data_IF_891937286030
#
_entry.id   IF_891937286030
#
_cell.length_a   1.000
_cell.length_b   1.000
_cell.length_c   1.000
_cell.angle_alpha   90.00
_cell.angle_beta   90.00
_cell.angle_gamma   90.00
#
_symmetry.space_group_name_H-M   'P 1'
#
loop_
_entity.id
_entity.type
_entity.pdbx_description
1 polymer ?
#
# COMPACT_ATOMS: atom_id res chain seq x y z
N UNK A 1 28.50 16.45 10.94
CA UNK A 1 27.45 17.29 10.72
C UNK A 1 27.09 16.32 9.57
N UNK A 2 26.11 15.46 9.44
CA UNK A 2 26.18 14.74 8.32
C UNK A 2 24.63 15.15 7.97
N UNK A 3 24.85 16.37 7.19
CA UNK A 3 23.10 17.06 5.95
C UNK A 3 22.54 15.87 5.23
N UNK A 4 21.51 15.91 5.85
CA UNK A 4 20.32 14.65 5.60
C UNK A 4 19.71 14.47 4.66
N UNK A 5 20.19 13.28 3.81
CA UNK A 5 20.21 13.06 2.40
C UNK A 5 18.68 12.67 2.06
N UNK A 6 17.98 12.24 3.06
CA UNK A 6 16.51 12.20 2.89
C UNK A 6 15.49 13.16 2.86
N UNK A 7 16.11 14.80 3.26
CA UNK A 7 15.21 15.68 3.58
C UNK A 7 15.63 16.64 1.71
N UNK A 8 16.24 16.02 0.86
CA UNK A 8 17.00 16.60 -0.31
C UNK A 8 15.67 16.26 -1.77
N UNK A 9 14.60 15.25 -1.63
CA UNK A 9 13.58 15.51 -2.39
C UNK A 9 12.43 16.79 -1.26
N UNK A 10 12.47 16.61 -0.27
CA UNK A 10 11.53 17.58 0.29
C UNK A 10 12.07 19.13 0.05
N UNK A 11 13.38 19.70 0.26
CA UNK A 11 13.46 21.07 0.28
C UNK A 11 13.63 21.55 -1.45
N UNK A 12 12.81 20.76 -2.18
CA UNK A 12 12.56 21.48 -3.40
C UNK A 12 10.80 21.87 -3.17
N UNK A 13 10.24 21.29 -2.31
CA UNK A 13 8.83 21.76 -1.55
C UNK A 13 8.29 23.23 -1.66
N UNK A 14 9.02 23.83 -0.97
CA UNK A 14 8.54 24.94 -0.44
C UNK A 14 8.29 26.02 -1.90
N UNK A 15 9.15 25.84 -2.65
CA UNK A 15 9.08 26.44 -4.06
C UNK A 15 8.12 25.77 -5.37
N UNK A 16 7.44 24.68 -5.36
CA UNK A 16 6.94 24.32 -6.08
C UNK A 16 5.43 23.84 -5.73
N UNK A 17 5.20 23.82 -4.55
CA UNK A 17 3.59 23.38 -4.39
C UNK A 17 2.75 24.17 -3.53
N UNK A 18 3.14 25.45 -4.33
CA UNK A 18 1.94 26.75 -3.52
C UNK A 18 0.35 26.32 -3.42
N UNK A 19 0.20 26.01 -4.33
CA UNK A 19 -1.81 26.33 -4.60
C UNK A 19 -1.84 24.16 -5.14
N UNK A 20 -1.09 23.54 -5.17
CA UNK A 20 -1.36 22.04 -4.82
C UNK A 20 -1.50 21.23 -4.00
N UNK A 21 -2.02 20.21 -4.14
CA UNK A 21 -2.08 18.79 -2.84
C UNK A 21 -0.80 17.81 -3.44
N UNK A 22 0.00 17.28 -2.16
CA UNK A 22 1.12 16.32 -2.65
C UNK A 22 -0.22 15.23 -1.76
N UNK A 23 -0.11 14.10 -1.92
CA UNK A 23 -0.29 13.16 -1.30
C UNK A 23 0.60 12.22 -1.16
N UNK A 24 0.91 11.57 0.00
CA UNK A 24 2.13 10.98 0.25
C UNK A 24 1.84 9.70 0.52
N UNK A 25 2.29 8.31 -0.14
CA UNK A 25 2.01 7.15 -0.35
C UNK A 25 3.15 5.93 0.66
N UNK A 26 2.46 5.35 1.53
CA UNK A 26 3.28 5.01 2.33
C UNK A 26 2.30 3.03 2.86
N UNK A 27 2.91 2.10 2.75
CA UNK A 27 2.40 0.98 2.86
C UNK A 27 3.05 0.64 4.78
N UNK A 28 4.20 0.69 4.63
CA UNK A 28 4.30 -0.18 6.32
C UNK A 28 5.74 1.07 7.19
N UNK A 29 5.35 1.15 8.00
CA UNK A 29 6.84 1.61 8.88
C UNK A 29 7.68 0.48 9.86
N UNK A 30 8.74 0.54 9.44
CA UNK A 30 9.24 -0.70 10.19
C UNK A 30 10.68 -0.09 11.48
N UNK A 31 10.11 -0.91 12.42
CA UNK A 31 11.55 -0.82 13.40
C UNK A 31 12.69 -1.54 13.60
N UNK A 32 12.38 -2.50 12.70
CA UNK A 32 13.31 -4.07 12.43
C UNK A 32 14.33 -3.65 11.32
N UNK A 33 15.60 -3.96 11.37
CA UNK A 33 16.73 -4.34 10.55
C UNK A 33 16.29 -5.37 9.65
N UNK A 34 16.31 -4.92 8.31
CA UNK A 34 15.89 -5.92 7.65
C UNK A 34 16.94 -7.40 7.32
N UNK A 35 16.84 -8.87 7.02
CA UNK A 35 17.38 -9.73 7.04
C UNK A 35 17.78 -10.20 5.20
N UNK A 36 18.83 -10.30 5.22
CA UNK A 36 19.03 -11.04 3.21
C UNK A 36 18.16 -10.15 2.70
N UNK A 37 17.59 -10.45 1.82
CA UNK A 37 16.64 -9.22 0.79
C UNK A 37 15.34 -9.31 1.14
N UNK A 38 14.75 -8.98 2.59
CA UNK A 38 13.86 -9.00 2.88
C UNK A 38 13.45 -7.15 2.73
N UNK A 39 11.81 -6.56 2.51
CA UNK A 39 11.93 -5.28 2.57
C UNK A 39 13.02 -4.76 1.64
N UNK A 40 13.67 -5.01 0.62
CA UNK A 40 14.83 -4.91 -0.64
C UNK A 40 13.48 -3.65 -1.32
N UNK A 41 12.60 -3.69 -1.51
CA UNK A 41 12.07 -1.91 -2.49
C UNK A 41 11.09 -1.56 -1.16
N UNK A 42 11.70 -1.23 -0.29
CA UNK A 42 11.55 -0.30 0.54
C UNK A 42 10.19 0.24 0.97
N UNK A 43 8.96 -1.06 0.63
CA UNK A 43 7.77 -0.76 1.27
C UNK A 43 7.52 -0.54 2.57
N UNK A 44 8.32 -1.04 3.61
CA UNK A 44 8.13 -0.22 4.96
C UNK A 44 9.44 0.86 5.40
N UNK A 45 9.25 1.60 5.39
CA UNK A 45 10.52 2.34 5.56
C UNK A 45 10.61 2.18 7.23
N UNK A 46 12.07 2.91 8.24
CA UNK A 46 12.66 3.07 9.06
C UNK A 46 11.54 4.08 9.83
N UNK A 47 11.51 3.54 10.66
CA UNK A 47 10.34 4.34 11.96
C UNK A 47 10.99 5.87 11.75
N UNK A 48 12.68 5.85 11.90
CA UNK A 48 13.43 7.48 12.52
C UNK A 48 13.26 8.27 11.09
N UNK A 49 13.04 7.38 9.68
CA UNK A 49 13.04 8.47 8.34
C UNK A 49 11.60 8.67 8.64
N UNK A 50 10.55 8.07 9.10
CA UNK A 50 9.23 8.68 9.14
C UNK A 50 8.87 9.56 10.11
N UNK A 51 9.58 8.98 10.85
CA UNK A 51 9.13 10.36 12.28
C UNK A 51 9.88 11.44 11.66
N UNK A 52 11.09 11.67 10.88
CA UNK A 52 11.80 12.80 10.43
C UNK A 52 10.71 13.57 9.24
N UNK A 53 10.24 12.54 8.32
CA UNK A 53 9.24 13.08 7.41
C UNK A 53 8.05 13.60 7.96
N UNK A 54 7.26 13.03 8.87
CA UNK A 54 5.76 13.45 9.68
C UNK A 54 6.45 14.93 10.74
N UNK A 55 7.49 15.12 10.62
CA UNK A 55 8.22 16.26 11.57
C UNK A 55 7.99 17.50 10.84
N UNK A 56 8.70 16.76 9.81
CA UNK A 56 8.54 18.04 8.40
C UNK A 56 7.64 18.44 8.31
N UNK A 57 6.49 17.10 7.88
CA UNK A 57 5.35 17.81 7.11
C UNK A 57 4.47 18.77 8.41
N UNK A 58 4.44 18.30 9.72
CA UNK A 58 3.49 19.04 10.81
C UNK A 58 4.28 20.69 10.98
N UNK A 59 5.59 20.70 10.90
CA UNK A 59 6.58 22.23 10.64
C UNK A 59 6.37 22.97 9.38
N UNK A 60 6.21 22.43 8.37
CA UNK A 60 6.17 23.10 7.24
C UNK A 60 5.22 22.85 5.87
N UNK A 61 4.27 22.13 6.61
CA UNK A 61 2.92 22.35 5.55
C UNK A 61 1.79 21.94 6.21
N UNK A 62 0.32 22.69 4.98
CA UNK A 62 -0.63 21.98 5.84
C UNK A 62 -1.05 20.64 5.64
N UNK A 63 -0.98 19.87 6.78
CA UNK A 63 -1.44 18.21 6.50
C UNK A 63 -3.20 18.39 6.15
N UNK A 64 -4.24 17.51 5.22
CA UNK A 64 -5.41 17.75 5.24
C UNK A 64 -5.72 16.22 5.44
N UNK A 65 -7.15 16.19 6.21
CA UNK A 65 -7.60 15.05 6.02
C UNK A 65 -8.29 14.37 4.72
N UNK A 66 -8.40 13.17 4.43
CA UNK A 66 -9.17 12.48 2.67
C UNK A 66 -10.18 13.52 2.48
N UNK A 67 -11.12 13.81 3.48
CA UNK A 67 -12.18 14.27 3.25
C UNK A 67 -12.55 15.79 2.79
N UNK A 68 -11.51 16.31 3.91
CA UNK A 68 -10.88 17.60 3.19
C UNK A 68 -10.35 17.89 2.10
N UNK A 69 -9.72 17.10 1.50
CA UNK A 69 -8.85 16.57 -0.18
C UNK A 69 -10.39 16.66 -1.06
N UNK A 70 -11.02 15.27 -0.22
CA UNK A 70 -12.62 15.25 -1.46
C UNK A 70 -13.32 16.36 -1.83
N UNK A 71 -13.13 17.66 -0.44
CA UNK A 71 -13.92 18.69 -0.94
C UNK A 71 -13.37 19.39 -1.53
N UNK A 72 -12.32 20.27 -1.40
CA UNK A 72 -11.46 20.91 -2.08
C UNK A 72 -11.83 20.28 -3.73
N UNK A 73 -11.13 19.34 -3.94
CA UNK A 73 -11.71 18.25 -4.93
C UNK A 73 -12.86 18.38 -6.01
N UNK A 74 -14.05 18.34 -5.21
CA UNK A 74 -15.48 18.73 -5.58
C UNK A 74 -16.05 20.01 -5.67
N UNK A 75 -15.23 20.65 -5.16
CA UNK A 75 -15.92 22.38 -5.10
C UNK A 75 -14.65 23.25 -5.67
N UNK A 76 -13.53 22.52 -6.00
CA UNK A 76 -12.64 23.30 -6.75
C UNK A 76 -12.36 24.68 -6.22
N UNK A 77 -12.75 25.04 -4.99
CA UNK A 77 -11.69 25.57 -4.42
C UNK A 77 -10.18 25.19 -3.73
N UNK A 78 -9.69 26.41 -3.91
CA UNK A 78 -7.95 26.28 -3.93
C UNK A 78 -7.68 25.18 -2.37
N UNK A 79 -6.79 24.58 -2.50
CA UNK A 79 -5.82 23.78 -1.58
C UNK A 79 -5.38 25.11 -0.55
N UNK A 80 -4.96 25.13 0.63
CA UNK A 80 -3.93 25.78 1.21
C UNK A 80 -2.65 25.84 0.61
N UNK A 81 -1.94 26.72 1.11
CA UNK A 81 -0.41 26.71 0.57
C UNK A 81 0.35 25.56 1.41
N UNK A 82 1.02 24.42 0.40
CA UNK A 82 1.34 23.23 1.12
C UNK A 82 1.03 22.25 1.26
N UNK A 83 -0.17 22.07 0.87
CA UNK A 83 -1.36 20.96 1.07
C UNK A 83 -0.46 19.76 1.18
N UNK A 84 -0.49 18.56 1.85
CA UNK A 84 0.01 17.56 2.23
C UNK A 84 -1.05 16.65 2.54
N UNK A 85 -1.44 15.36 1.98
CA UNK A 85 -2.37 14.51 2.68
C UNK A 85 -1.50 13.10 3.01
N UNK A 86 -1.38 12.07 4.42
CA UNK A 86 -0.66 10.79 3.95
C UNK A 86 -1.79 9.52 4.05
N UNK A 87 -1.25 9.44 3.22
CA UNK A 87 -2.25 8.04 3.05
C UNK A 87 -0.85 6.53 3.18
N UNK A 88 -1.55 5.23 3.79
CA UNK A 88 -1.48 4.17 3.84
C UNK A 88 -1.93 3.41 3.04
N UNK A 89 -1.49 2.25 2.03
CA UNK A 89 -1.86 1.23 1.66
C UNK A 89 -1.88 -0.37 2.50
N UNK A 90 -2.49 -1.44 2.58
CA UNK A 90 -2.31 -2.53 2.45
C UNK A 90 -2.90 -3.33 3.71
N UNK A 91 -3.28 -2.28 4.75
CA UNK A 91 -3.35 -2.88 6.04
C UNK A 91 -2.66 -3.64 7.31
N UNK A 92 -1.19 -3.19 6.44
CA UNK A 92 -0.11 -3.90 8.26
C UNK A 92 -0.20 -3.76 9.48
N UNK A 93 0.23 -4.43 10.07
CA UNK A 93 -0.03 -4.34 11.84
C UNK A 93 0.89 -3.16 11.96
N UNK A 94 1.90 -2.77 11.20
CA UNK A 94 2.60 -1.61 12.02
C UNK A 94 2.26 -0.42 11.51
N UNK A 95 1.45 -0.38 10.46
CA UNK A 95 0.51 1.37 10.74
C UNK A 95 -0.19 1.10 12.26
N UNK A 96 -0.37 0.25 12.62
CA UNK A 96 -0.83 0.85 14.37
C UNK A 96 -0.52 0.60 15.22
N UNK A 97 1.05 -0.33 15.26
CA UNK A 97 2.18 -0.36 16.09
C UNK A 97 3.16 0.53 16.10
N UNK A 98 3.23 1.31 15.11
CA UNK A 98 4.43 2.27 14.88
C UNK A 98 4.08 3.73 13.82
N UNK A 99 3.13 3.59 12.92
CA UNK A 99 2.94 4.88 12.06
C UNK A 99 1.84 5.67 13.20
N UNK A 100 0.63 4.89 13.51
CA UNK A 100 -0.13 5.90 14.30
C UNK A 100 0.52 6.70 15.58
N UNK A 101 1.64 6.07 16.41
CA UNK A 101 1.97 6.74 17.55
C UNK A 101 2.74 7.69 17.28
N UNK A 102 3.32 7.66 15.59
CA UNK A 102 4.10 8.84 15.39
C UNK A 102 3.20 9.87 15.06
N UNK A 103 2.01 9.63 14.51
CA UNK A 103 1.18 10.41 13.50
C UNK A 103 0.15 11.06 14.54
N UNK A 104 -0.06 10.51 15.53
CA UNK A 104 -0.92 11.30 17.01
C UNK A 104 0.12 12.00 18.03
N UNK A 105 1.81 11.45 18.00
CA UNK A 105 2.41 12.95 18.62
C UNK A 105 2.74 14.43 17.67
N UNK A 106 2.34 13.82 16.52
CA UNK A 106 3.02 15.08 15.13
C UNK A 106 1.49 15.76 14.99
N UNK A 107 0.65 15.11 15.33
CA UNK A 107 -1.11 15.54 15.50
C UNK A 107 -1.03 15.61 13.60
N UNK A 108 -0.94 14.44 12.94
CA UNK A 108 -0.76 14.56 11.41
C UNK A 108 -2.15 13.53 11.17
N UNK A 109 -3.44 14.01 10.08
CA UNK A 109 -4.13 13.39 10.06
C UNK A 109 -3.59 12.53 8.38
N UNK A 110 -4.14 11.16 8.63
CA UNK A 110 -3.74 9.87 7.62
C UNK A 110 -5.23 9.29 7.29
N UNK A 111 -4.90 8.22 6.16
CA UNK A 111 -6.00 7.74 5.40
C UNK A 111 -5.08 6.41 5.52
N UNK A 112 -5.90 5.18 5.89
CA UNK A 112 -5.21 3.85 6.18
C UNK A 112 -6.14 2.89 5.17
N UNK A 113 -6.17 2.91 3.58
CA UNK A 113 -6.36 1.75 2.61
C UNK A 113 -6.13 0.41 2.96
N UNK A 114 -7.53 -0.55 3.40
CA UNK A 114 -7.37 -1.92 3.87
C UNK A 114 -7.37 -2.76 3.19
N UNK A 115 -6.39 -4.17 2.73
CA UNK A 115 -7.23 -5.09 2.40
C UNK A 115 -8.13 -5.68 3.27
N UNK A 116 -9.52 -5.77 3.17
CA UNK A 116 -10.68 -6.35 4.28
C UNK A 116 -10.49 -8.09 4.69
N UNK A 117 -10.06 -8.62 3.47
CA UNK A 117 -9.81 -9.95 3.46
C UNK A 117 -8.52 -10.37 4.32
N UNK A 118 -7.82 -9.44 4.93
CA UNK A 118 -6.15 -10.21 5.31
C UNK A 118 -6.54 -9.80 6.90
N UNK A 119 -7.34 -8.45 7.25
CA UNK A 119 -7.38 -8.19 8.66
C UNK A 119 -7.86 -9.34 9.64
N UNK A 120 -6.84 -9.58 10.86
CA UNK A 120 -7.02 -10.49 11.07
C UNK A 120 -6.66 -11.86 10.80
N UNK A 121 -5.97 -12.12 9.45
CA UNK A 121 -5.76 -13.42 9.28
C UNK A 121 -3.83 -14.03 9.30
N UNK A 122 -3.56 -15.08 9.20
CA UNK A 122 -2.06 -14.78 8.70
C UNK A 122 -2.13 -15.21 7.27
N UNK A 123 -2.22 -14.33 6.31
CA UNK A 123 -2.67 -14.37 4.79
C UNK A 123 -1.27 -13.85 4.81
N UNK A 124 -0.55 -13.75 3.71
CA UNK A 124 0.38 -13.37 3.42
C UNK A 124 0.21 -12.58 1.86
N UNK A 125 0.71 -11.08 1.60
CA UNK A 125 0.13 -11.10 0.15
C UNK A 125 1.77 -12.23 -0.41
N UNK A 126 0.83 -11.83 -2.18
CA UNK A 126 1.40 -12.82 -2.92
C UNK A 126 3.56 -12.42 -3.30
N UNK A 127 3.29 -10.88 -2.99
CA UNK A 127 4.95 -10.45 -3.46
C UNK A 127 5.31 -10.78 -1.86
N UNK A 128 5.16 -10.76 -1.11
CA UNK A 128 5.45 -11.12 0.65
C UNK A 128 5.94 -12.60 0.63
N UNK A 129 4.86 -13.55 0.44
CA UNK A 129 5.39 -14.83 -0.17
C UNK A 129 6.47 -15.49 -0.69
N UNK A 130 7.04 -14.50 -1.80
CA UNK A 130 8.06 -14.68 -3.03
C UNK A 130 9.41 -14.25 -2.07
N UNK A 131 9.14 -13.14 -1.20
CA UNK A 131 9.98 -12.65 -0.94
C UNK A 131 11.03 -13.50 0.32
N UNK A 132 9.36 -13.71 0.81
CA UNK A 132 10.08 -14.75 2.21
C UNK A 132 10.36 -15.86 2.19
N UNK A 133 9.88 -16.86 1.04
CA UNK A 133 10.67 -18.28 0.00
C UNK A 133 11.71 -17.55 -0.56
N UNK A 134 12.40 -16.78 -1.43
CA UNK A 134 13.56 -16.82 -1.47
C UNK A 134 14.67 -16.03 -0.34
N UNK A 135 14.45 -15.17 0.44
CA UNK A 135 14.94 -15.07 1.42
C UNK A 135 15.03 -16.17 2.10
N UNK A 136 14.48 -17.04 2.86
CA UNK A 136 14.86 -18.11 3.79
C UNK A 136 15.61 -19.38 3.00
N UNK A 137 15.36 -19.31 1.65
CA UNK A 137 15.86 -20.89 1.72
C UNK A 137 17.57 -21.27 1.40
N UNK A 138 17.31 -22.43 1.69
CA UNK A 138 19.25 -22.63 1.78
C UNK A 138 19.34 -23.23 0.34
N UNK A 139 18.74 -23.65 -0.77
CA UNK A 139 18.58 -23.96 -1.64
C UNK A 139 19.50 -23.21 -2.68
N UNK A 140 20.99 -23.56 -3.67
CA UNK A 140 21.41 -23.34 -4.60
C UNK A 140 20.72 -22.15 -5.74
N UNK A 141 19.86 -23.23 -5.93
CA UNK A 141 19.07 -23.45 -7.50
C UNK A 141 17.44 -23.53 -7.02
N UNK A 142 16.35 -22.77 -7.81
CA UNK A 142 15.27 -23.66 -7.99
C UNK A 142 15.20 -23.39 -9.52
N UNK A 143 13.66 -23.90 -9.49
CA UNK A 143 13.19 -24.62 -10.78
C UNK A 143 11.39 -24.21 -10.96
N UNK A 144 11.44 -23.41 -11.56
CA UNK A 144 9.71 -22.84 -11.87
C UNK A 144 9.21 -23.17 -13.16
N UNK A 145 7.92 -23.80 -13.64
CA UNK A 145 7.60 -23.87 -14.84
C UNK A 145 6.86 -22.23 -14.97
N UNK A 146 7.39 -21.57 -16.04
CA UNK A 146 6.70 -20.25 -16.51
C UNK A 146 6.03 -20.29 -17.55
N UNK A 147 6.48 -19.83 -18.77
CA UNK A 147 6.14 -20.30 -20.11
C UNK A 147 7.18 -21.51 -20.67
N UNK A 148 8.35 -21.95 -20.04
CA UNK A 148 9.29 -23.54 -19.68
C UNK A 148 9.44 -23.56 -18.72
N UNK A 149 10.31 -24.44 -18.15
CA UNK A 149 10.96 -24.72 -17.15
C UNK A 149 12.21 -24.01 -17.03
N UNK A 150 12.54 -22.94 -16.19
CA UNK A 150 13.20 -21.53 -16.04
C UNK A 150 13.88 -22.02 -14.95
N UNK A 151 15.23 -21.91 -14.45
CA UNK A 151 16.42 -22.04 -13.31
C UNK A 151 16.60 -21.15 -13.37
N UNK A 152 16.41 -20.88 -11.70
CA UNK A 152 17.15 -19.53 -11.06
C UNK A 152 18.14 -19.85 -9.83
N UNK A 153 18.78 -19.16 -10.04
CA UNK A 153 20.29 -19.32 -8.60
C UNK A 153 19.66 -18.48 -7.60
N UNK A 154 19.53 -18.83 -6.42
CA UNK A 154 18.90 -18.73 -4.71
C UNK A 154 20.65 -18.54 -3.76
N UNK A 155 21.48 -18.79 -4.35
CA UNK A 155 22.90 -18.71 -2.97
C UNK A 155 22.97 -18.04 -2.85
N UNK A 156 23.21 -16.67 -3.38
CA UNK A 156 23.86 -15.21 -3.01
C UNK A 156 22.77 -14.21 -2.97
N UNK A 157 22.98 -13.03 -2.09
CA UNK A 157 21.84 -12.08 -2.06
C UNK A 157 21.63 -11.27 -3.91
N UNK A 158 22.91 -11.08 -4.14
CA UNK A 158 22.43 -10.27 -5.96
C UNK A 158 21.68 -11.65 -6.69
N UNK A 159 21.82 -13.09 -6.51
CA UNK A 159 21.09 -13.97 -6.93
C UNK A 159 19.79 -14.25 -6.97
N UNK A 160 19.21 -13.84 -5.38
CA UNK A 160 17.87 -14.07 -4.27
C UNK A 160 17.32 -12.75 -4.90
N UNK A 161 18.35 -11.75 -5.49
CA UNK A 161 17.12 -10.16 -5.22
C UNK A 161 17.31 -10.31 -7.46
N UNK A 162 18.08 -10.65 -7.89
CA UNK A 162 17.62 -11.52 -9.28
C UNK A 162 16.46 -12.41 -9.53
N UNK A 163 16.54 -12.88 -8.75
CA UNK A 163 15.51 -14.20 -9.08
C UNK A 163 14.03 -13.90 -8.53
N UNK A 164 13.93 -12.98 -7.53
CA UNK A 164 12.62 -12.22 -7.19
C UNK A 164 12.48 -10.94 -8.06
N UNK A 165 13.25 -10.24 -8.56
CA UNK A 165 12.85 -9.33 -9.44
C UNK A 165 12.02 -9.91 -10.73
N UNK A 166 12.50 -11.15 -11.35
CA UNK A 166 12.27 -11.62 -12.43
C UNK A 166 11.27 -12.67 -12.65
N UNK A 167 10.49 -13.18 -11.11
CA UNK A 167 9.45 -13.90 -11.10
C UNK A 167 8.26 -13.09 -10.72
N UNK A 168 8.93 -11.63 -9.78
CA UNK A 168 7.82 -11.05 -9.51
C UNK A 168 7.28 -9.91 -10.99
N UNK A 169 8.36 -10.15 -12.02
CA UNK A 169 7.99 -9.14 -12.89
C UNK A 169 6.86 -10.53 -13.87
N UNK A 170 7.27 -11.29 -13.82
CA UNK A 170 6.43 -12.40 -14.16
C UNK A 170 4.86 -12.13 -14.20
N UNK A 171 4.77 -12.89 -12.80
CA UNK A 171 3.89 -12.85 -11.66
C UNK A 171 2.29 -11.14 -11.87
N UNK A 172 3.23 -10.35 -12.65
CA UNK A 172 2.77 -9.11 -12.65
C UNK A 172 1.77 -8.68 -14.01
N UNK A 173 2.37 -9.87 -14.75
CA UNK A 173 1.86 -10.03 -16.23
C UNK A 173 0.64 -11.05 -16.02
N UNK A 174 0.49 -12.32 -15.10
CA UNK A 174 -0.51 -13.41 -15.31
C UNK A 174 -2.00 -12.91 -15.19
N UNK A 175 -2.72 -13.91 -14.74
CA UNK A 175 -3.88 -13.94 -13.92
C UNK A 175 -3.82 -14.25 -12.96
N UNK A 176 -4.88 -14.24 -11.98
CA UNK A 176 -4.43 -14.45 -10.31
C UNK A 176 -4.18 -15.94 -10.54
N UNK A 177 -5.08 -16.83 -11.34
CA UNK A 177 -4.72 -18.18 -10.99
C UNK A 177 -3.47 -18.50 -11.46
N UNK A 178 -2.70 -17.96 -12.34
CA UNK A 178 -1.63 -18.47 -12.84
C UNK A 178 -0.38 -17.70 -12.05
N UNK A 179 -0.44 -16.64 -11.16
CA UNK A 179 -0.10 -16.11 -10.82
C UNK A 179 0.36 -17.41 -9.60
N UNK A 180 -1.07 -17.48 -8.41
CA UNK A 180 -0.96 -18.32 -7.34
C UNK A 180 -0.26 -19.35 -7.71
N UNK A 181 -0.43 -19.99 -8.99
CA UNK A 181 0.29 -21.61 -8.80
C UNK A 181 1.58 -21.27 -9.19
N UNK A 182 1.85 -19.97 -9.65
CA UNK A 182 3.82 -19.55 -9.70
C UNK A 182 3.96 -19.76 -8.19
N UNK A 183 3.15 -18.82 -7.02
CA UNK A 183 3.51 -18.38 -6.01
C UNK A 183 3.85 -19.97 -4.66
N UNK A 184 2.75 -20.39 -4.99
CA UNK A 184 2.92 -21.95 -4.68
C UNK A 184 4.06 -22.55 -5.46
N UNK A 185 4.64 -22.65 -6.77
CA UNK A 185 5.17 -23.01 -6.82
C UNK A 185 6.72 -23.20 -6.05
N UNK A 186 7.05 -22.01 -6.17
CA UNK A 186 8.38 -21.27 -5.66
C UNK A 186 8.46 -21.62 -4.33
N UNK A 187 7.20 -21.50 -3.18
CA UNK A 187 6.76 -22.22 -2.13
C UNK A 187 7.71 -23.82 -2.33
N UNK A 188 7.26 -24.46 -2.63
CA UNK A 188 7.07 -25.87 -2.90
C UNK A 188 9.38 -26.26 -3.61
N UNK A 189 9.29 -25.35 -4.43
CA UNK A 189 10.92 -25.15 -5.19
C UNK A 189 12.02 -24.97 -3.77
N UNK A 190 11.76 -23.85 -2.97
CA UNK A 190 12.79 -23.65 -2.23
C UNK A 190 12.51 -23.90 -0.64
N UNK A 191 11.57 -25.30 -0.41
CA UNK A 191 10.81 -25.88 0.81
C UNK A 191 11.04 -25.35 1.64
N UNK A 192 10.32 -23.47 1.37
CA UNK A 192 9.88 -22.99 2.47
C UNK A 192 8.48 -22.46 2.34
N UNK A 193 7.58 -23.04 3.84
CA UNK A 193 6.30 -22.48 4.09
C UNK A 193 6.21 -21.03 4.36
N UNK A 194 5.72 -20.14 3.51
CA UNK A 194 5.89 -18.96 3.76
C UNK A 194 4.72 -18.83 5.27
N UNK A 195 5.41 -18.24 6.01
CA UNK A 195 4.80 -17.19 6.97
C UNK A 195 4.77 -15.80 7.71
N UNK A 196 4.17 -15.33 8.32
CA UNK A 196 3.89 -13.60 8.43
C UNK A 196 4.94 -14.15 9.72
N UNK A 197 5.43 -15.30 10.79
CA UNK A 197 6.27 -15.08 11.97
C UNK A 197 7.40 -14.39 11.14
N UNK A 198 7.86 -15.25 9.74
CA UNK A 198 9.49 -14.73 9.32
C UNK A 198 9.59 -13.57 9.54
N UNK A 199 8.88 -12.52 9.60
CA UNK A 199 8.84 -10.48 9.65
C UNK A 199 8.28 -9.86 10.08
N UNK A 200 8.17 -9.14 11.11
CA UNK A 200 6.97 -8.49 11.73
C UNK A 200 6.46 -7.65 10.59
N UNK A 201 7.45 -7.24 9.29
CA UNK A 201 6.92 -6.70 8.48
C UNK A 201 5.49 -7.20 7.50
N UNK A 202 5.56 -8.90 7.23
CA UNK A 202 4.14 -9.69 7.08
C UNK A 202 3.00 -9.65 7.42
N UNK A 203 3.04 -9.22 8.94
CA UNK A 203 2.01 -9.19 10.05
C UNK A 203 1.03 -8.22 9.56
N UNK A 204 -0.32 -8.80 9.44
CA UNK A 204 -1.68 -7.83 9.15
C UNK A 204 -1.78 -7.36 10.51
N UNK A 205 -3.07 -6.10 10.13
CA UNK A 205 -3.83 -5.81 11.25
C UNK A 205 -4.78 -6.81 11.73
N UNK A 206 -5.43 -6.27 12.93
CA UNK A 206 -7.03 -7.45 13.82
C UNK A 206 -7.89 -6.38 13.42
N UNK A 207 -8.76 -7.04 13.65
CA UNK A 207 -10.23 -6.19 13.71
C UNK A 207 -9.91 -4.93 15.12
N UNK A 208 -9.94 -5.05 16.20
CA UNK A 208 -9.47 -4.74 17.38
C UNK A 208 -8.64 -3.32 16.83
N UNK A 209 -7.64 -3.82 16.29
CA UNK A 209 -6.70 -2.44 16.55
C UNK A 209 -7.51 -1.63 15.22
N UNK A 210 -7.84 -2.32 14.31
CA UNK A 210 -8.25 -1.56 13.08
C UNK A 210 -9.48 -0.43 13.61
N UNK A 211 -10.51 -1.14 14.39
CA UNK A 211 -11.61 -0.20 15.28
C UNK A 211 -11.18 0.65 16.04
N UNK A 212 -9.86 0.65 16.59
CA UNK A 212 -9.22 1.70 17.45
C UNK A 212 -8.57 2.67 16.75
N UNK A 213 -7.81 2.49 14.95
CA UNK A 213 -8.07 3.56 14.65
C UNK A 213 -8.96 4.29 14.00
N UNK A 214 -9.66 3.73 13.92
CA UNK A 214 -11.08 4.11 13.29
C UNK A 214 -11.47 5.12 14.27
N UNK A 215 -11.50 5.12 15.80
CA UNK A 215 -12.13 5.68 16.37
C UNK A 215 -11.66 6.86 16.76
N UNK A 216 -10.09 6.76 16.19
CA UNK A 216 -9.66 8.34 16.52
C UNK A 216 -9.57 8.93 15.36
N UNK A 217 -10.05 10.32 15.55
CA UNK A 217 -10.29 11.37 15.22
C UNK A 217 -9.61 12.14 14.03
N UNK A 218 -8.11 11.41 14.13
CA UNK A 218 -7.28 11.64 12.90
C UNK A 218 -7.17 11.02 11.75
N UNK A 219 -7.38 9.87 12.21
CA UNK A 219 -7.37 8.72 11.27
C UNK A 219 -8.80 8.35 10.18
N UNK A 220 -8.86 7.76 8.77
CA UNK A 220 -9.47 7.68 8.28
C UNK A 220 -9.47 6.62 7.95
N UNK A 221 -10.48 5.15 7.91
CA UNK A 221 -10.64 4.03 6.95
C UNK A 221 -10.77 3.69 5.84
N UNK A 222 -10.01 3.41 4.82
CA UNK A 222 -10.81 3.00 3.36
C UNK A 222 -10.34 1.43 2.92
N UNK A 223 -11.35 1.10 1.34
CA UNK A 223 -10.72 0.04 1.44
C UNK A 223 -9.77 0.04 0.43
N UNK A 224 -8.97 -1.45 0.02
CA UNK A 224 -8.32 -1.55 -0.73
C UNK A 224 -8.36 -3.09 -1.35
N UNK A 225 -9.70 -3.19 -1.67
CA UNK A 225 -10.19 -4.98 -2.51
C UNK A 225 -9.68 -5.40 -1.42
N UNK A 226 -10.34 -6.93 -1.40
CA UNK A 226 -10.14 -7.61 -0.40
C UNK A 226 -8.85 -8.18 -0.09
N UNK A 227 -8.12 -8.86 -1.36
CA UNK A 227 -6.66 -9.51 -1.26
C UNK A 227 -5.87 -8.31 -1.97
N UNK A 228 -5.96 -6.93 -2.62
CA UNK A 228 -4.64 -7.11 -3.27
C UNK A 228 -4.77 -7.48 -4.89
N UNK A 229 -6.34 -7.25 -5.25
CA UNK A 229 -6.34 -7.59 -6.03
C UNK A 229 -6.72 -6.44 -7.81
N UNK A 230 -5.91 -6.89 -8.84
CA UNK A 230 -5.29 -5.71 -9.70
C UNK A 230 -7.07 -5.99 -10.31
N UNK A 231 -8.00 -4.52 -10.30
CA UNK A 231 -8.97 -4.33 -10.87
C UNK A 231 -9.43 -4.85 -12.50
N UNK A 232 -8.38 -4.29 -12.88
CA UNK A 232 -8.94 -4.36 -14.24
C UNK A 232 -8.24 -6.00 -15.26
N UNK A 233 -7.37 -6.59 -14.41
CA UNK A 233 -7.08 -8.00 -14.67
C UNK A 233 -7.97 -9.32 -13.97
N UNK A 234 -9.50 -8.45 -13.58
CA UNK A 234 -10.46 -9.06 -12.86
C UNK A 234 -11.59 -9.17 -14.10
N UNK A 235 -12.17 -10.73 -14.51
CA UNK A 235 -13.40 -11.00 -14.76
C UNK A 235 -14.62 -9.38 -13.72
N UNK A 236 -15.54 -8.61 -15.04
CA UNK A 236 -16.59 -7.68 -14.23
C UNK A 236 -17.20 -8.27 -13.08
N UNK A 237 -17.85 -8.89 -13.15
CA UNK A 237 -18.28 -10.07 -11.88
C UNK A 237 -17.04 -9.96 -10.64
N UNK A 238 -15.85 -10.69 -10.89
CA UNK A 238 -15.30 -10.24 -9.57
C UNK A 238 -14.21 -9.44 -9.06
N UNK A 239 -14.59 -8.49 -10.18
CA UNK A 239 -14.22 -6.67 -10.07
C UNK A 239 -15.05 -6.44 -8.63
N UNK A 240 -16.33 -6.33 -9.49
CA UNK A 240 -17.16 -6.15 -8.33
C UNK A 240 -17.18 -6.54 -7.29
N UNK A 241 -17.38 -8.03 -7.04
CA UNK A 241 -17.21 -8.49 -5.84
C UNK A 241 -16.50 -8.39 -5.13
N UNK A 242 -14.95 -8.07 -5.48
CA UNK A 242 -14.10 -7.74 -4.09
C UNK A 242 -14.20 -6.56 -3.89
N UNK A 243 -14.79 -5.38 -4.84
CA UNK A 243 -14.83 -4.27 -4.39
C UNK A 243 -16.11 -4.11 -3.14
N UNK A 244 -17.33 -4.68 -3.28
CA UNK A 244 -18.34 -4.49 -2.76
C UNK A 244 -18.39 -5.30 -1.43
N UNK A 245 -17.57 -6.64 -1.57
CA UNK A 245 -17.33 -7.23 -0.03
C UNK A 245 -16.32 -6.57 0.33
N UNK A 246 -15.26 -5.93 -0.01
CA UNK A 246 -13.99 -5.06 1.06
C UNK A 246 -15.04 -4.15 2.10
N UNK A 247 -15.81 -3.22 0.84
CA UNK A 247 -16.69 -2.07 1.66
C UNK A 247 -17.61 -2.55 2.58
N UNK A 248 -18.15 -3.96 2.15
CA UNK A 248 -19.10 -4.46 3.63
C UNK A 248 -18.92 -4.84 4.73
N UNK A 249 -17.51 -5.90 4.49
CA UNK A 249 -16.69 -6.30 5.55
C UNK A 249 -16.01 -5.45 6.31
N UNK A 250 -15.44 -4.32 5.96
CA UNK A 250 -15.14 -3.24 6.53
C UNK A 250 -16.08 -1.95 7.33
N UNK A 251 -17.43 -1.84 6.46
CA UNK A 251 -18.32 -1.58 7.33
C UNK A 251 -19.08 -1.94 8.62
N UNK A 252 -19.20 -3.54 8.25
CA UNK A 252 -20.02 -4.08 9.78
C UNK A 252 -19.02 -4.24 10.55
N UNK A 253 -17.74 -4.27 10.41
CA UNK A 253 -16.98 -4.44 11.61
C UNK A 253 -16.82 -3.43 12.28
N UNK A 254 -16.33 -2.29 11.65
CA UNK A 254 -16.67 -0.98 11.80
C UNK A 254 -17.73 0.14 12.64
N UNK A 255 -18.96 -0.51 11.83
CA UNK A 255 -20.30 0.52 12.34
C UNK A 255 -20.78 1.32 11.61
N UNK A 256 -20.08 1.85 10.64
CA UNK A 256 -20.40 2.93 9.77
C UNK A 256 -19.81 2.61 8.01
N UNK A 257 -20.54 3.23 7.27
CA UNK A 257 -20.19 2.99 5.80
C UNK A 257 -18.99 3.59 5.47
N UNK A 258 -18.12 3.17 4.46
CA UNK A 258 -16.53 2.89 3.90
C UNK A 258 -16.91 4.29 2.89
N UNK A 259 -16.34 5.20 2.36
CA UNK A 259 -16.50 6.48 1.76
C UNK A 259 -15.27 6.93 1.09
N UNK A 260 -14.05 6.04 1.23
CA UNK A 260 -12.83 6.00 0.69
C UNK A 260 -12.40 4.88 -0.17
N UNK A 261 -11.43 4.73 -0.99
CA UNK A 261 -11.03 3.23 -1.69
C UNK A 261 -9.66 4.25 -2.38
N UNK A 262 -8.87 3.02 -2.17
CA UNK A 262 -7.34 2.53 -3.07
C UNK A 262 -7.37 1.85 -4.12
N UNK A 263 -6.65 1.72 -5.35
CA UNK A 263 -6.66 0.99 -6.21
C UNK A 263 -5.18 0.28 -6.20
N UNK A 264 -5.60 -0.84 -6.38
CA UNK A 264 -3.87 -1.91 -5.87
C UNK A 264 -3.56 -1.67 -6.75
N UNK A 265 -2.10 -1.42 -6.71
CA UNK A 265 -0.82 -1.62 -7.48
C UNK A 265 -1.02 0.11 -8.70
N UNK A 266 -2.01 0.56 -8.54
CA UNK A 266 -2.37 1.99 -8.60
C UNK A 266 -2.22 2.47 -9.91
N UNK A 267 -1.34 2.14 -10.65
CA UNK A 267 -1.23 2.52 -12.71
C UNK A 267 -2.39 2.66 -13.36
N UNK A 268 -1.83 3.10 -14.41
CA UNK A 268 -3.28 3.51 -14.99
C UNK A 268 -3.89 2.11 -15.91
N UNK A 269 -3.09 1.42 -15.66
CA UNK A 269 -3.38 -0.15 -16.46
C UNK A 269 -4.23 -1.00 -15.59
N UNK A 270 -4.24 -0.34 -14.38
CA UNK A 270 -4.77 -1.18 -13.18
C UNK A 270 -6.35 -1.00 -12.81
N UNK A 271 -6.73 -0.14 -13.25
CA UNK A 271 -8.50 0.24 -13.15
C UNK A 271 -8.53 0.70 -14.44
N UNK A 272 -10.13 1.10 -14.28
CA UNK A 272 -10.66 1.86 -15.61
C UNK A 272 -11.93 2.00 -15.25
N UNK A 273 -12.63 2.70 -16.41
CA UNK A 273 -14.00 3.36 -16.19
C UNK A 273 -14.79 2.55 -15.15
N UNK A 274 -14.87 1.40 -15.49
CA UNK A 274 -16.15 0.63 -14.54
C UNK A 274 -16.00 0.37 -13.38
N UNK A 275 -14.48 0.19 -13.18
CA UNK A 275 -14.48 0.04 -11.98
C UNK A 275 -14.92 1.54 -11.12
N UNK A 276 -14.51 2.53 -11.75
CA UNK A 276 -14.80 4.16 -10.99
C UNK A 276 -16.66 3.91 -11.10
N UNK A 277 -17.12 3.95 -12.39
CA UNK A 277 -18.50 3.34 -11.98
C UNK A 277 -19.29 3.38 -11.10
N UNK A 278 -18.22 1.66 -10.51
CA UNK A 278 -19.09 0.88 -9.68
C UNK A 278 -18.81 1.42 -8.46
N UNK A 279 -17.55 2.15 -8.21
CA UNK A 279 -17.29 2.86 -6.97
C UNK A 279 -17.80 4.02 -6.45
N UNK A 280 -18.33 4.23 -7.51
CA UNK A 280 -19.45 5.77 -7.38
C UNK A 280 -20.73 4.99 -6.99
N UNK A 281 -21.12 4.32 -7.40
CA UNK A 281 -22.52 3.57 -6.74
C UNK A 281 -22.32 2.81 -5.78
N UNK A 282 -21.16 2.33 -5.27
CA UNK A 282 -21.48 1.95 -3.90
C UNK A 282 -21.07 3.01 -2.82
N UNK A 283 -21.13 4.39 -3.06
CA UNK A 283 -21.09 5.19 -2.56
C UNK A 283 -19.48 5.81 -2.21
N UNK A 284 -18.43 5.52 -2.84
CA UNK A 284 -17.12 5.73 -2.89
C UNK A 284 -17.16 7.54 -2.96
N UNK A 285 -16.11 7.97 -2.51
CA UNK A 285 -16.19 9.25 -2.80
C UNK A 285 -14.87 9.80 -3.64
N UNK A 286 -13.80 8.86 -3.30
CA UNK A 286 -12.36 9.81 -3.43
C UNK A 286 -11.63 7.87 -3.75
N UNK A 287 -11.09 8.28 -4.37
CA UNK A 287 -10.06 6.89 -4.72
C UNK A 287 -8.54 7.34 -5.42
N UNK A 288 -7.74 7.24 -4.73
CA UNK A 288 -6.44 8.00 -5.17
C UNK A 288 -5.69 6.47 -5.56
N UNK A 289 -5.14 7.17 -7.29
CA UNK A 289 -3.76 6.06 -7.97
C UNK A 289 -2.13 6.05 -7.06
N UNK A 290 -1.59 5.51 -7.78
CA UNK A 290 -0.22 5.55 -7.67
C UNK A 290 0.43 5.85 -8.34
N UNK A 291 0.08 6.54 -9.36
CA UNK A 291 0.54 7.67 -10.47
C UNK A 291 1.22 9.12 -9.65
N UNK A 292 2.72 8.77 -9.87
CA UNK A 292 3.28 10.60 -9.36
C UNK A 292 2.64 11.83 -9.54
N UNK A 293 2.96 12.49 -8.75
CA UNK A 293 2.31 13.83 -9.57
C UNK A 293 1.72 14.53 -8.39
N UNK A 294 1.13 15.74 -8.89
CA UNK A 294 0.56 17.04 -7.56
C UNK A 294 -1.01 16.77 -8.50
N UNK A 295 -1.48 17.71 -7.03
CA UNK A 295 -2.82 17.44 -7.94
C UNK A 295 -3.64 18.91 -7.58
N UNK A 296 -3.88 20.05 -8.88
CA UNK A 296 -4.45 20.92 -8.74
C UNK A 296 -5.70 21.31 -7.67
N UNK A 297 -6.53 22.39 -7.44
CA UNK A 297 -7.92 22.13 -7.10
C UNK A 297 -8.69 21.91 -8.47
N UNK A 298 -9.65 20.70 -7.81
CA UNK A 298 -10.80 20.74 -9.19
C UNK A 298 -10.07 19.29 -9.86
N UNK A 299 -9.37 18.42 -9.36
CA UNK A 299 -8.49 17.06 -10.11
C UNK A 299 -10.01 16.65 -9.08
N UNK A 300 -9.89 15.15 -10.27
CA UNK A 300 -10.68 14.49 -10.19
C UNK A 300 -10.36 13.84 -8.86
N UNK A 301 -11.08 13.55 -7.98
CA UNK A 301 -10.82 12.43 -6.40
C UNK A 301 -11.09 11.15 -6.86
N UNK A 302 -11.11 10.55 -8.29
CA UNK A 302 -11.03 8.98 -8.57
C UNK A 302 -9.64 9.08 -9.27
N UNK A 303 -9.04 10.23 -9.44
CA UNK A 303 -7.45 10.18 -10.17
C UNK A 303 -6.50 10.71 -9.58
N UNK A 304 -6.84 10.76 -8.05
CA UNK A 304 -5.36 11.94 -7.42
C UNK A 304 -4.26 11.01 -7.76
N UNK A 305 -3.22 11.80 -7.83
CA UNK A 305 -1.79 11.17 -7.73
C UNK A 305 -1.36 11.30 -6.67
N UNK A 306 -0.08 9.70 -6.23
CA UNK A 306 0.01 10.19 -4.95
C UNK A 306 2.03 10.11 -5.71
#
# INVERSE_FOLDING_TARGET
MEENKYLSPLAGFHNRCLDELVILLYHGVTSSTSIGIENVSQKHISEAEFRQQIRFVRENCNPLTIDQVTHHCRTGQKFPPHSVAITFDDGFKNNFEIAAPVLREYQVPAVFYVCAGVVNTDLMFWVDELECCINSTEKKKIKLMLDSETSFKVDTYEEKLTALKKIKGFCKLCSSMEKSRIVGEVAASTEIEPSVNYSKNYQKISWLELTELDRDPLFTIGAHTLYHDVLRNQPEKDMYATIQLSLDLLSYNLKHSIHHFSYPEGQAAHYDQKAIDYLERAGVVCSPSAIVGLNPAGSDPFHLKR
#
